data_IF_478787956993
#
_entry.id   IF_478787956993
#
_cell.length_a   1.000
_cell.length_b   1.000
_cell.length_c   1.000
_cell.angle_alpha   90.00
_cell.angle_beta   90.00
_cell.angle_gamma   90.00
#
_symmetry.space_group_name_H-M   'P 1'
#
loop_
_entity.id
_entity.type
_entity.pdbx_description
1 polymer ?
#
# COMPACT_ATOMS: atom_id res chain seq x y z
N UNK A 1 -19.44 -4.06 29.68
CA UNK A 1 -18.60 -3.45 28.99
C UNK A 1 -17.26 -3.82 27.82
N UNK A 2 -16.98 -4.00 26.68
CA UNK A 2 -15.64 -3.76 26.57
C UNK A 2 -14.41 -2.96 26.90
N UNK A 3 -14.02 -3.24 28.10
CA UNK A 3 -12.68 -2.40 28.31
C UNK A 3 -11.89 -1.70 26.99
N UNK A 4 -11.78 -0.42 28.17
CA UNK A 4 -11.62 0.89 26.50
C UNK A 4 -9.88 -0.02 26.37
N UNK A 5 -9.57 0.06 25.68
CA UNK A 5 -8.26 -0.50 24.72
C UNK A 5 -7.15 0.31 24.91
N UNK A 6 -5.96 -0.78 25.40
CA UNK A 6 -4.99 -0.45 26.81
C UNK A 6 -4.39 0.55 25.64
N UNK A 7 -4.35 1.51 26.49
CA UNK A 7 -3.30 2.43 25.30
C UNK A 7 -1.85 2.26 24.53
N UNK A 8 -1.48 1.54 25.51
CA UNK A 8 -0.28 0.60 24.79
C UNK A 8 -0.36 0.10 23.58
N UNK A 9 -1.48 -1.20 23.35
CA UNK A 9 -2.20 -1.71 22.38
C UNK A 9 -1.98 -0.65 20.98
N UNK A 10 -3.46 0.79 21.62
CA UNK A 10 -3.20 1.82 20.78
C UNK A 10 -1.91 2.19 19.86
N UNK A 11 -1.04 2.39 21.31
CA UNK A 11 0.64 3.51 20.51
C UNK A 11 1.44 2.12 19.53
N UNK A 12 0.99 0.76 20.04
CA UNK A 12 1.77 -0.16 19.21
C UNK A 12 1.16 -0.65 17.63
N UNK A 13 -0.03 -0.45 17.70
CA UNK A 13 -0.85 -0.67 16.47
C UNK A 13 -0.62 0.71 15.68
N UNK A 14 -0.42 1.90 16.08
CA UNK A 14 -0.19 2.80 15.07
C UNK A 14 1.57 2.86 14.94
N UNK A 15 2.13 2.46 16.16
CA UNK A 15 3.89 2.00 15.78
C UNK A 15 4.08 1.62 14.34
N UNK A 16 3.49 0.08 14.74
CA UNK A 16 3.71 -0.75 13.48
C UNK A 16 2.85 -0.17 12.44
N UNK A 17 1.49 0.76 12.29
CA UNK A 17 1.03 1.12 10.43
C UNK A 17 1.57 2.43 10.20
N UNK A 18 2.68 2.65 11.09
CA UNK A 18 3.57 4.69 10.64
C UNK A 18 4.94 3.54 10.42
N UNK A 19 5.38 3.04 11.19
CA UNK A 19 6.75 2.33 11.07
C UNK A 19 7.56 0.88 10.48
N UNK A 20 6.41 0.15 10.44
CA UNK A 20 6.76 -1.47 9.96
C UNK A 20 6.03 -1.19 8.04
N UNK A 21 5.35 -0.50 8.38
CA UNK A 21 4.94 0.01 6.79
C UNK A 21 6.16 0.46 6.01
N UNK A 22 6.08 1.64 6.84
CA UNK A 22 7.50 2.81 5.84
C UNK A 22 8.73 1.94 6.15
N UNK A 23 8.88 0.88 6.52
CA UNK A 23 10.42 0.21 6.66
C UNK A 23 10.02 -0.94 5.40
N UNK A 24 8.81 -1.21 4.89
CA UNK A 24 8.61 -2.39 4.09
C UNK A 24 8.87 -1.90 2.62
N UNK A 25 9.02 -0.82 2.21
CA UNK A 25 9.74 -0.30 1.15
C UNK A 25 11.22 -0.80 1.30
N UNK A 26 12.14 -0.56 1.90
CA UNK A 26 13.29 -1.19 2.02
C UNK A 26 13.40 -2.66 2.12
N UNK A 27 12.68 -3.12 2.81
CA UNK A 27 12.55 -4.45 3.19
C UNK A 27 12.39 -5.12 1.71
N UNK A 28 11.30 -4.69 0.83
CA UNK A 28 10.87 -4.99 -0.51
C UNK A 28 12.59 -4.73 -1.35
N UNK A 29 12.97 -3.85 -1.48
CA UNK A 29 14.08 -3.24 -1.93
C UNK A 29 15.47 -4.40 -1.63
N UNK A 30 16.01 -4.62 -0.42
CA UNK A 30 16.28 -5.61 -0.16
C UNK A 30 15.86 -7.07 -0.20
N UNK A 31 14.79 -7.38 -0.60
CA UNK A 31 14.26 -8.68 -1.02
C UNK A 31 14.12 -9.35 -2.54
N UNK A 32 14.07 -8.32 -3.23
CA UNK A 32 14.26 -8.52 -4.52
C UNK A 32 15.83 -8.25 -4.78
N UNK A 33 17.51 -7.95 -4.19
CA UNK A 33 18.01 -8.36 -4.49
C UNK A 33 18.67 -9.76 -5.20
N UNK A 34 17.87 -10.75 -4.76
CA UNK A 34 18.21 -11.89 -5.05
C UNK A 34 17.25 -12.99 -4.74
N UNK A 35 15.91 -12.69 -4.45
CA UNK A 35 14.58 -13.25 -4.53
C UNK A 35 13.91 -12.76 -5.80
N UNK A 36 12.96 -13.32 -6.73
CA UNK A 36 12.77 -12.70 -7.75
C UNK A 36 11.22 -11.59 -7.23
N UNK A 37 10.72 -10.73 -8.18
CA UNK A 37 10.05 -9.59 -7.33
C UNK A 37 8.37 -9.99 -7.03
N UNK A 38 8.45 -10.73 -7.83
CA UNK A 38 6.55 -11.09 -7.78
C UNK A 38 6.58 -12.38 -7.20
N UNK A 39 7.80 -13.21 -6.70
CA UNK A 39 7.56 -14.21 -5.77
C UNK A 39 7.50 -13.82 -4.54
N UNK A 40 8.16 -12.64 -4.22
CA UNK A 40 8.36 -12.21 -2.81
C UNK A 40 7.42 -11.51 -2.98
N UNK A 41 6.13 -10.67 -3.23
CA UNK A 41 4.85 -10.49 -3.42
C UNK A 41 4.24 -11.64 -3.34
N UNK A 42 4.33 -12.78 -4.22
CA UNK A 42 3.40 -13.84 -4.02
C UNK A 42 3.27 -14.40 -2.58
N UNK A 43 4.71 -14.60 -1.97
CA UNK A 43 4.63 -14.84 -1.05
C UNK A 43 3.82 -14.72 0.36
N UNK A 44 3.86 -13.37 0.81
CA UNK A 44 4.15 -12.46 1.97
C UNK A 44 2.07 -12.12 1.83
N UNK A 45 1.61 -12.16 0.65
CA UNK A 45 0.24 -12.00 0.71
C UNK A 45 -0.56 -13.25 0.52
N UNK A 46 -0.16 -14.55 -0.31
CA UNK A 46 -0.82 -15.71 0.18
C UNK A 46 -0.34 -16.24 1.76
N UNK A 47 0.48 -16.28 2.31
CA UNK A 47 0.65 -16.46 4.13
C UNK A 47 -0.24 -15.86 4.80
N UNK A 48 -0.08 -13.83 4.70
CA UNK A 48 -1.38 -13.51 5.08
C UNK A 48 -2.49 -13.65 4.96
N UNK A 49 -3.10 -13.62 3.37
CA UNK A 49 -4.23 -14.17 2.77
C UNK A 49 -4.96 -15.27 3.49
N UNK A 50 -4.45 -16.38 3.36
CA UNK A 50 -4.22 -18.05 4.13
C UNK A 50 -4.64 -17.82 5.38
N UNK A 51 -3.98 -17.34 6.59
CA UNK A 51 -3.87 -16.92 7.46
C UNK A 51 -4.92 -16.23 7.96
N UNK A 52 -5.42 -15.06 7.58
CA UNK A 52 -6.63 -14.34 7.46
C UNK A 52 -8.00 -14.93 7.09
N UNK A 53 -7.66 -15.58 6.25
CA UNK A 53 -8.73 -16.41 5.92
C UNK A 53 -9.45 -17.38 6.52
N UNK A 54 -8.49 -18.35 6.77
CA UNK A 54 -8.55 -19.65 7.98
C UNK A 54 -8.90 -19.12 8.75
N UNK A 55 -8.43 -17.52 9.55
CA UNK A 55 -9.29 -17.09 10.81
C UNK A 55 -10.63 -16.97 10.69
N UNK A 56 -11.10 -16.38 9.56
CA UNK A 56 -12.64 -15.75 9.15
C UNK A 56 -13.26 -16.71 8.75
N UNK A 57 -13.03 -18.15 8.33
CA UNK A 57 -13.45 -19.34 7.82
C UNK A 57 -13.76 -20.09 9.48
N UNK A 58 -12.92 -20.15 9.94
CA UNK A 58 -13.03 -20.66 12.05
C UNK A 58 -14.09 -20.65 12.72
N UNK A 59 -14.13 -18.45 12.70
CA UNK A 59 -15.14 -18.12 12.80
C UNK A 59 -16.69 -18.30 12.13
N UNK A 60 -16.70 -19.10 11.31
CA UNK A 60 -18.35 -19.48 10.46
C UNK A 60 -17.89 -18.47 9.16
N UNK A 61 -17.40 -17.96 8.86
CA UNK A 61 -17.55 -16.77 7.44
C UNK A 61 -17.60 -18.00 6.66
N UNK A 62 -18.15 -17.63 5.96
CA UNK A 62 -18.21 -18.54 4.28
C UNK A 62 -18.38 -17.44 2.98
N UNK A 63 -17.46 -16.99 1.64
CA UNK A 63 -17.25 -16.73 1.05
C UNK A 63 -18.30 -16.61 0.45
N UNK A 64 -19.16 -15.70 -0.50
CA UNK A 64 -20.66 -15.79 -1.87
C UNK A 64 -19.23 -15.77 -3.17
N UNK A 65 -19.71 -16.38 -4.19
CA UNK A 65 -19.43 -16.09 -5.69
C UNK A 65 -19.26 -14.82 -5.70
N UNK A 66 -20.10 -13.87 -5.12
CA UNK A 66 -20.39 -12.44 -5.49
C UNK A 66 -19.19 -11.43 -5.15
N UNK A 67 -18.35 -12.04 -3.91
CA UNK A 67 -17.16 -11.47 -3.19
C UNK A 67 -15.85 -11.89 -3.46
N UNK A 68 -16.22 -13.49 -4.10
CA UNK A 68 -14.73 -13.52 -4.33
C UNK A 68 -14.46 -13.19 -5.83
N UNK A 69 -15.70 -13.06 -6.84
CA UNK A 69 -15.24 -11.78 -8.24
C UNK A 69 -15.01 -10.63 -7.86
N UNK A 70 -15.64 -10.18 -7.11
CA UNK A 70 -14.98 -8.29 -6.49
C UNK A 70 -13.98 -8.47 -5.31
N UNK A 71 -12.96 -9.38 -4.91
CA UNK A 71 -12.10 -9.63 -4.67
C UNK A 71 -11.12 -9.88 -5.45
N UNK A 72 -11.70 -10.57 -6.60
CA UNK A 72 -10.47 -11.20 -7.67
C UNK A 72 -10.07 -9.53 -8.29
N UNK A 73 -10.91 -8.66 -8.72
CA UNK A 73 -10.85 -7.20 -9.18
C UNK A 73 -10.25 -6.42 -8.50
N UNK A 74 -10.10 -6.38 -6.88
CA UNK A 74 -9.65 -5.76 -6.06
C UNK A 74 -8.27 -6.16 -5.58
N UNK A 75 -7.91 -7.52 -5.98
CA UNK A 75 -6.51 -7.83 -5.78
C UNK A 75 -5.81 -8.44 -6.87
N UNK A 76 -6.40 -8.10 -8.14
CA UNK A 76 -6.11 -7.52 -9.01
C UNK A 76 -5.07 -5.94 -8.88
N UNK A 77 -6.16 -5.25 -8.87
CA UNK A 77 -5.82 -3.65 -8.50
C UNK A 77 -4.93 -3.85 -7.56
N UNK A 78 -5.00 -4.07 -6.65
CA UNK A 78 -4.32 -3.55 -5.33
C UNK A 78 -2.86 -4.51 -4.98
N UNK A 79 -2.69 -6.01 -5.41
CA UNK A 79 -1.75 -6.64 -5.07
C UNK A 79 -1.07 -6.87 -6.76
N UNK A 80 -1.20 -7.20 -7.64
CA UNK A 80 -0.66 -7.53 -8.81
C UNK A 80 0.21 -6.04 -9.19
N UNK A 81 -0.97 -5.15 -9.84
CA UNK A 81 -0.66 -3.84 -10.61
C UNK A 81 -0.23 -2.71 -9.62
N UNK A 82 -0.79 -2.77 -8.15
CA UNK A 82 -0.36 -1.75 -6.69
C UNK A 82 0.90 -2.40 -6.70
N UNK A 83 0.99 -3.33 -5.60
CA UNK A 83 2.34 -4.18 -4.97
C UNK A 83 2.89 -4.75 -5.65
N UNK A 84 2.92 -5.72 -6.95
CA UNK A 84 3.70 -6.60 -7.75
C UNK A 84 4.37 -5.33 -8.43
N UNK A 85 3.77 -4.27 -9.33
CA UNK A 85 4.46 -3.20 -9.75
C UNK A 85 5.52 -2.59 -8.91
N UNK A 86 5.18 -2.59 -7.67
CA UNK A 86 6.06 -2.03 -6.63
C UNK A 86 7.41 -2.50 -6.53
N UNK A 87 7.39 -4.04 -6.11
CA UNK A 87 7.92 -4.89 -5.73
C UNK A 87 9.15 -4.99 -7.32
N UNK A 88 8.36 -4.70 -8.27
CA UNK A 88 9.27 -5.17 -9.41
C UNK A 88 10.21 -3.78 -10.17
N UNK A 89 9.37 -2.40 -9.42
CA UNK A 89 10.23 -0.96 -9.78
C UNK A 89 10.92 -1.15 -8.37
N UNK A 90 11.03 -1.45 -7.48
CA UNK A 90 12.52 -1.48 -6.32
C UNK A 90 13.68 -1.94 -6.81
N UNK A 91 13.82 -2.97 -7.84
CA UNK A 91 14.78 -3.43 -8.60
C UNK A 91 15.80 -2.43 -9.26
N UNK A 92 15.23 -1.17 -9.11
CA UNK A 92 15.71 -0.11 -9.73
C UNK A 92 15.55 1.42 -9.32
N UNK A 93 14.31 1.25 -8.50
CA UNK A 93 13.95 2.49 -7.86
C UNK A 93 13.96 2.54 -6.81
N UNK A 94 14.67 3.32 -5.64
CA UNK A 94 15.46 3.67 -4.15
C UNK A 94 13.84 3.13 -3.86
N UNK A 95 14.34 2.71 -2.29
CA UNK A 95 12.71 2.42 -1.43
C UNK A 95 12.25 3.83 -1.02
N UNK A 96 13.45 4.54 -0.77
CA UNK A 96 12.70 6.27 -0.39
C UNK A 96 11.56 6.94 -1.77
N UNK A 97 12.58 6.76 -2.62
CA UNK A 97 11.84 7.07 -3.73
C UNK A 97 10.36 6.89 -3.97
N UNK A 98 10.64 5.08 -4.10
CA UNK A 98 9.32 4.76 -4.26
C UNK A 98 8.22 4.79 -2.74
N UNK A 99 8.64 4.76 -2.03
CA UNK A 99 7.26 5.64 -1.08
C UNK A 99 7.04 7.10 -0.89
N UNK A 100 7.89 7.61 -1.44
CA UNK A 100 7.28 9.22 -1.70
C UNK A 100 6.22 8.93 -3.25
N UNK A 101 6.76 8.20 -4.54
CA UNK A 101 5.82 8.05 -5.12
C UNK A 101 4.29 8.00 -5.23
N UNK A 102 4.57 6.74 -4.01
CA UNK A 102 3.40 5.89 -3.66
C UNK A 102 2.45 6.97 -2.66
N UNK A 103 3.11 7.72 -2.28
CA UNK A 103 2.66 8.84 -0.98
C UNK A 103 1.41 9.40 -2.31
N UNK A 104 1.97 9.95 -3.12
CA UNK A 104 0.91 11.15 -4.19
C UNK A 104 -0.52 10.04 -4.44
N UNK A 105 -0.87 8.94 -3.61
CA UNK A 105 -2.59 8.12 -3.80
C UNK A 105 -3.50 8.96 -3.20
N UNK A 106 -3.30 9.90 -2.57
CA UNK A 106 -4.78 11.18 -2.20
C UNK A 106 -4.71 12.16 -3.10
N UNK A 107 -3.88 12.45 -3.77
CA UNK A 107 -3.41 13.13 -5.25
C UNK A 107 -5.21 12.36 -6.41
N UNK A 108 -4.60 11.14 -6.57
CA UNK A 108 -5.19 10.29 -7.61
C UNK A 108 -7.11 10.19 -6.82
N UNK A 109 -7.11 9.89 -5.81
CA UNK A 109 -8.23 9.68 -5.02
C UNK A 109 -9.05 10.84 -5.27
N UNK A 110 -8.15 12.09 -5.20
CA UNK A 110 -9.21 13.37 -4.80
C UNK A 110 -9.66 13.54 -6.37
N UNK A 111 -8.76 13.02 -7.16
CA UNK A 111 -9.49 13.70 -8.97
C UNK A 111 -10.24 12.46 -9.51
N UNK A 112 -9.81 11.10 -9.20
CA UNK A 112 -11.09 10.25 -9.28
C UNK A 112 -12.82 10.21 -8.55
N UNK A 113 -12.45 10.67 -7.19
CA UNK A 113 -13.96 10.96 -6.59
C UNK A 113 -14.73 12.11 -7.19
N UNK A 114 -13.92 13.10 -7.84
CA UNK A 114 -14.11 14.75 -8.46
C UNK A 114 -14.85 14.33 -10.10
N UNK A 115 -14.56 13.30 -10.72
CA UNK A 115 -14.80 12.69 -11.70
C UNK A 115 -16.22 12.77 -12.46
N UNK A 116 -17.29 11.91 -11.60
CA UNK A 116 -17.83 11.34 -11.58
C UNK A 116 -18.95 12.81 -11.81
N UNK A 117 -20.37 12.49 -12.40
CA UNK A 117 -21.37 13.95 -12.10
C UNK A 117 -21.63 13.65 -11.15
N UNK A 118 -21.99 14.93 -9.92
CA UNK A 118 -22.07 14.80 -8.43
C UNK A 118 -21.19 14.50 -7.60
N UNK A 119 -19.76 14.40 -7.88
CA UNK A 119 -18.69 14.09 -7.59
C UNK A 119 -18.24 15.31 -6.62
N UNK A 120 -17.90 15.01 -5.14
CA UNK A 120 -17.23 16.37 -4.53
C UNK A 120 -15.96 16.91 -5.39
N UNK A 121 -16.14 18.05 -5.73
CA UNK A 121 -15.48 19.18 -6.05
C UNK A 121 -14.13 19.40 -5.38
N UNK A 122 -12.60 19.51 -5.85
CA UNK A 122 -12.19 20.09 -5.07
C UNK A 122 -11.68 21.19 -4.12
N UNK A 123 -11.34 21.62 -3.18
CA UNK A 123 -11.23 22.79 -2.91
C UNK A 123 -9.89 23.47 -3.28
N UNK A 124 -9.92 25.22 -3.76
CA UNK A 124 -8.40 25.65 -3.96
C UNK A 124 -7.33 24.47 -3.52
N UNK A 125 -7.58 25.03 -2.12
CA UNK A 125 -6.65 24.31 -1.02
C UNK A 125 -6.01 22.22 -1.94
N UNK A 126 -6.98 21.87 -2.39
CA UNK A 126 -6.95 20.00 -2.89
C UNK A 126 -6.41 20.77 -4.46
N UNK A 127 -6.50 21.67 -4.94
CA UNK A 127 -6.27 21.58 -6.52
C UNK A 127 -4.58 22.57 -5.95
N UNK A 128 -3.98 23.24 -5.36
CA UNK A 128 -2.62 23.15 -5.29
C UNK A 128 -2.02 21.99 -4.81
N UNK A 129 -2.76 21.32 -3.21
CA UNK A 129 -2.15 19.75 -3.11
C UNK A 129 -1.82 19.51 -3.94
N UNK A 130 -2.53 18.97 -5.27
CA UNK A 130 -2.48 18.29 -6.51
C UNK A 130 -1.34 18.93 -7.12
N UNK A 131 -0.77 19.78 -7.46
CA UNK A 131 -0.27 20.92 -8.44
C UNK A 131 1.08 20.78 -7.80
N UNK A 132 1.45 21.15 -6.34
CA UNK A 132 2.81 20.52 -5.63
C UNK A 132 3.01 19.42 -5.60
N UNK A 133 2.18 18.58 -5.53
CA UNK A 133 2.63 17.20 -5.89
C UNK A 133 3.48 16.50 -6.83
N UNK A 134 2.30 16.71 -7.49
CA UNK A 134 2.75 16.47 -8.92
C UNK A 134 4.12 17.15 -9.55
N UNK A 135 4.44 18.26 -8.85
CA UNK A 135 6.06 18.93 -9.49
C UNK A 135 6.94 18.35 -8.40
N UNK A 136 6.52 17.86 -7.16
CA UNK A 136 7.45 16.95 -6.43
C UNK A 136 8.05 15.63 -7.34
N UNK A 137 6.72 15.21 -7.83
CA UNK A 137 7.17 13.70 -9.04
C UNK A 137 8.09 13.95 -9.62
N UNK A 138 7.39 15.11 -10.76
CA UNK A 138 8.26 15.44 -11.83
C UNK A 138 9.54 16.05 -11.21
N UNK A 139 9.83 16.36 -10.14
CA UNK A 139 11.45 16.92 -9.77
C UNK A 139 12.37 15.46 -9.56
N UNK A 140 11.60 14.43 -8.90
CA UNK A 140 12.04 12.77 -8.69
C UNK A 140 12.59 12.36 -10.08
N UNK A 141 11.62 12.73 -10.77
CA UNK A 141 11.95 12.06 -12.49
C UNK A 141 12.91 13.10 -13.60
N UNK A 142 13.61 14.15 -12.75
CA UNK A 142 13.68 15.22 -13.25
C UNK A 142 15.62 14.68 -13.82
N UNK A 143 16.36 15.03 -14.43
CA UNK A 143 17.56 14.09 -15.38
C UNK A 143 18.32 13.87 -14.10
N UNK A 144 18.73 12.74 -14.11
CA UNK A 144 19.95 11.85 -13.27
C UNK A 144 21.18 12.40 -13.92
N UNK A 145 22.31 12.36 -14.06
CA UNK A 145 23.45 13.10 -14.94
C UNK A 145 23.87 11.72 -14.62
N UNK A 146 23.57 10.46 -15.88
CA UNK A 146 24.07 9.52 -15.94
C UNK A 146 22.98 9.23 -17.18
N UNK A 147 23.35 8.54 -18.56
CA UNK A 147 22.54 8.38 -19.75
C UNK A 147 21.78 6.76 -19.52
N UNK A 148 22.81 6.09 -19.00
CA UNK A 148 21.98 4.38 -18.99
C UNK A 148 21.40 4.26 -17.77
N UNK A 149 21.55 4.77 -16.19
CA UNK A 149 20.58 4.81 -15.14
C UNK A 149 19.39 5.20 -15.03
N UNK A 150 18.45 6.17 -16.02
CA UNK A 150 17.82 7.17 -15.89
C UNK A 150 16.66 6.00 -16.16
N UNK A 151 16.92 5.73 -17.49
CA UNK A 151 15.41 4.78 -18.64
C UNK A 151 15.15 3.67 -17.25
N UNK A 152 15.96 2.87 -16.77
CA UNK A 152 15.00 2.04 -15.60
C UNK A 152 14.45 2.69 -14.41
N UNK A 153 15.20 3.59 -13.87
CA UNK A 153 14.27 4.70 -13.04
C UNK A 153 13.22 5.38 -13.26
N UNK A 154 13.35 5.70 -14.94
CA UNK A 154 11.43 6.55 -15.75
C UNK A 154 11.04 5.53 -15.43
N UNK A 155 11.05 4.36 -15.85
CA UNK A 155 10.02 2.88 -16.40
C UNK A 155 9.68 2.40 -14.69
N UNK A 156 10.77 2.43 -13.94
CA UNK A 156 10.13 2.07 -12.38
C UNK A 156 9.31 2.81 -11.72
N UNK A 157 9.72 4.15 -11.93
CA UNK A 157 8.44 5.21 -11.87
C UNK A 157 7.48 5.17 -12.10
N UNK A 158 7.43 5.19 -13.64
CA UNK A 158 5.80 4.80 -14.26
C UNK A 158 5.16 3.32 -13.71
N UNK A 159 6.07 2.83 -13.29
CA UNK A 159 5.26 1.66 -12.63
C UNK A 159 4.47 1.76 -11.49
N UNK A 160 5.11 2.39 -11.16
CA UNK A 160 5.02 2.80 -9.38
C UNK A 160 3.76 3.91 -9.30
N UNK A 161 4.20 4.63 -10.15
CA UNK A 161 2.54 5.74 -10.25
C UNK A 161 1.46 4.89 -10.80
N UNK A 162 1.80 4.33 -12.18
CA UNK A 162 0.39 3.84 -12.31
C UNK A 162 -0.04 2.24 -11.20
N UNK A 163 0.74 1.43 -10.26
CA UNK A 163 0.27 0.98 -9.49
C UNK A 163 -0.67 1.50 -8.35
N UNK A 164 0.07 2.76 -8.24
CA UNK A 164 -0.73 3.54 -7.07
C UNK A 164 -2.00 4.34 -7.30
N UNK A 165 -1.99 4.58 -9.14
CA UNK A 165 -3.21 4.60 -9.57
C UNK A 165 -4.44 3.73 -9.71
N UNK A 166 -3.82 2.24 -10.04
CA UNK A 166 -4.50 1.00 -10.03
C UNK A 166 -4.94 0.74 -8.84
N UNK A 167 -4.18 1.14 -7.84
CA UNK A 167 -4.86 1.13 -5.92
C UNK A 167 -5.68 1.59 -5.53
N UNK A 168 -5.64 3.04 -5.95
CA UNK A 168 -6.84 4.14 -6.23
C UNK A 168 -7.90 3.75 -6.58
N UNK A 169 -7.89 3.02 -7.44
CA UNK A 169 -9.10 2.68 -8.79
C UNK A 169 -9.58 1.63 -7.66
N UNK A 170 -8.70 0.42 -7.55
CA UNK A 170 -9.71 -0.51 -6.34
C UNK A 170 -9.57 -0.19 -5.34
N UNK A 171 -9.89 1.10 -4.89
CA UNK A 171 -10.80 1.63 -3.01
C UNK A 171 -11.77 1.91 -3.33
N UNK A 172 -11.70 2.91 -4.82
CA UNK A 172 -12.97 3.36 -5.73
C UNK A 172 -14.06 2.49 -5.65
N UNK A 173 -13.64 1.30 -6.77
CA UNK A 173 -14.37 0.16 -6.50
C UNK A 173 -14.85 -0.89 -5.59
N UNK A 174 -13.79 -0.87 -4.70
CA UNK A 174 -14.02 -1.38 -3.46
C UNK A 174 -15.24 -1.21 -2.35
N UNK A 175 -15.63 0.01 -2.48
CA UNK A 175 -16.10 1.02 -1.88
C UNK A 175 -17.75 0.61 -2.35
N UNK A 176 -18.24 -0.01 -3.72
CA UNK A 176 -19.24 -0.14 -3.92
C UNK A 176 -19.77 -1.56 -4.38
N UNK A 177 -18.36 -2.56 -4.46
CA UNK A 177 -18.19 -3.93 -4.87
C UNK A 177 -18.95 -4.46 -3.57
N UNK A 178 -19.73 -5.93 -3.72
CA UNK A 178 -20.14 -6.92 -2.94
C UNK A 178 -18.82 -7.15 -2.15
N UNK A 179 -18.25 -6.66 -1.38
CA UNK A 179 -17.03 -7.05 -0.24
C UNK A 179 -17.76 -7.62 1.22
N UNK A 180 -17.19 -8.62 1.12
CA UNK A 180 -17.17 -9.12 2.58
C UNK A 180 -17.57 -7.66 3.96
N UNK A 181 -18.50 -8.66 4.77
CA UNK A 181 -18.89 -7.38 5.98
C UNK A 181 -18.11 -7.82 7.15
N UNK A 182 -17.29 -8.85 7.10
CA UNK A 182 -16.15 -9.65 8.07
C UNK A 182 -15.28 -8.86 7.66
N UNK A 183 -14.44 -8.18 8.87
CA UNK A 183 -13.10 -7.07 8.11
C UNK A 183 -12.16 -8.39 8.31
N UNK A 184 -11.84 -9.77 8.90
CA UNK A 184 -10.63 -10.47 8.88
C UNK A 184 -11.48 -10.86 7.10
N UNK A 185 -12.40 -11.34 6.72
CA UNK A 185 -12.45 -12.01 5.28
C UNK A 185 -12.86 -10.47 4.37
N UNK A 186 -12.92 -9.24 4.53
CA UNK A 186 -12.78 -8.05 3.49
C UNK A 186 -10.91 -7.76 3.51
N UNK A 187 -10.40 -8.44 4.25
CA UNK A 187 -8.80 -8.21 3.82
C UNK A 187 -8.33 -9.20 3.31
N UNK A 188 -8.46 -10.27 3.52
CA UNK A 188 -8.23 -11.76 3.31
C UNK A 188 -8.68 -11.90 2.03
N UNK A 189 -9.97 -11.82 1.35
CA UNK A 189 -10.30 -11.94 0.29
C UNK A 189 -9.64 -11.59 -1.22
N UNK A 190 -9.05 -10.22 -0.81
CA UNK A 190 -8.62 -9.72 -1.81
C UNK A 190 -7.53 -10.06 -2.07
N UNK A 191 -6.36 -10.24 -0.60
CA UNK A 191 -5.42 -10.84 -0.56
C UNK A 191 -4.83 -12.24 -1.13
N UNK A 192 -6.19 -13.40 -0.87
CA UNK A 192 -5.80 -14.30 -1.52
C UNK A 192 -6.06 -14.30 -3.26
N UNK A 193 -6.91 -13.23 -3.48
CA UNK A 193 -7.18 -13.39 -4.97
C UNK A 193 -5.95 -12.43 -5.76
N UNK A 194 -5.24 -11.43 -4.97
CA UNK A 194 -4.05 -10.43 -5.05
C UNK A 194 -3.09 -11.50 -5.27
N UNK A 195 -2.97 -12.66 -4.54
CA UNK A 195 -1.56 -13.49 -4.81
C UNK A 195 -2.23 -14.77 -5.70
N UNK A 196 -3.21 -15.64 -6.09
CA UNK A 196 -3.58 -16.11 -7.12
C UNK A 196 -3.10 -15.09 -8.35
N UNK A 197 -3.65 -13.78 -8.51
CA UNK A 197 -2.58 -12.77 -9.73
C UNK A 197 -1.15 -12.87 -9.82
N UNK A 198 -0.42 -12.71 -8.98
CA UNK A 198 0.49 -12.63 -8.68
C UNK A 198 1.47 -14.44 -8.97
N UNK A 199 0.77 -15.42 -8.73
CA UNK A 199 1.16 -16.43 -9.18
C UNK A 199 1.26 -16.81 -10.42
N UNK A 200 0.29 -16.17 -11.15
CA UNK A 200 0.08 -16.36 -12.49
C UNK A 200 1.12 -15.56 -13.29
N UNK A 201 1.18 -14.25 -12.33
CA UNK A 201 2.15 -13.57 -12.98
C UNK A 201 3.21 -13.46 -12.78
N UNK A 202 3.59 -14.56 -11.83
CA UNK A 202 5.54 -14.99 -11.88
C UNK A 202 5.74 -15.79 -12.56
N UNK A 203 4.59 -17.45 -12.65
CA UNK A 203 4.94 -18.43 -13.46
C UNK A 203 4.87 -17.80 -15.00
N UNK A 204 4.34 -16.91 -15.60
CA UNK A 204 4.30 -16.31 -16.41
C UNK A 204 5.65 -16.16 -16.72
N UNK A 205 6.42 -14.78 -16.05
CA UNK A 205 7.64 -14.27 -15.93
C UNK A 205 8.44 -14.87 -15.67
N UNK A 206 8.38 -16.54 -15.44
CA UNK A 206 9.43 -17.60 -15.20
C UNK A 206 10.25 -17.17 -13.53
N UNK A 207 9.49 -16.69 -12.83
CA UNK A 207 10.36 -16.36 -11.53
C UNK A 207 10.63 -17.89 -10.95
N UNK A 208 10.20 -19.03 -11.00
CA UNK A 208 10.23 -20.41 -10.35
C UNK A 208 11.71 -20.77 -11.02
N UNK A 209 11.69 -20.78 -11.80
CA UNK A 209 13.37 -21.12 -12.32
C UNK A 209 14.13 -20.19 -12.33
N UNK A 210 14.27 -18.91 -11.95
CA UNK A 210 15.03 -18.12 -11.76
C UNK A 210 15.41 -17.97 -10.47
N UNK A 211 14.49 -18.43 -9.61
CA UNK A 211 14.73 -18.95 -8.10
C UNK A 211 15.61 -20.03 -7.91
N UNK A 212 15.11 -20.81 -8.62
CA UNK A 212 15.92 -22.34 -8.24
C UNK A 212 17.51 -22.23 -8.99
N UNK A 213 17.41 -21.31 -10.35
CA UNK A 213 18.98 -20.78 -10.23
C UNK A 213 19.75 -20.13 -9.29
N UNK A 214 19.15 -19.29 -9.26
CA UNK A 214 20.30 -18.76 -7.89
C UNK A 214 20.20 -19.09 -6.40
N UNK A 215 21.42 -18.59 -6.04
CA UNK A 215 20.84 -18.91 -4.12
C UNK A 215 20.61 -17.43 -3.63
N UNK A 216 19.62 -17.74 -2.97
CA UNK A 216 18.99 -16.55 -2.43
C UNK A 216 20.09 -15.80 -1.00
N UNK A 217 20.17 -14.82 -0.91
CA UNK A 217 21.13 -14.22 0.25
C UNK A 217 20.62 -14.18 1.31
N UNK A 218 21.03 -13.82 2.62
CA UNK A 218 20.83 -14.03 4.02
C UNK A 218 20.11 -12.97 4.40
N UNK A 219 20.23 -11.69 3.55
CA UNK A 219 19.76 -10.40 3.55
C UNK A 219 18.02 -10.20 2.74
N UNK A 220 18.10 -10.98 1.58
CA UNK A 220 17.00 -11.50 0.87
C UNK A 220 16.27 -12.18 1.72
N UNK A 221 16.68 -12.89 1.90
CA UNK A 221 15.76 -14.39 2.92
C UNK A 221 15.13 -13.74 4.05
N UNK A 222 16.05 -12.83 4.89
CA UNK A 222 16.05 -12.28 5.84
C UNK A 222 14.50 -10.83 5.69
N UNK A 223 14.79 -10.45 4.68
CA UNK A 223 14.03 -9.39 4.39
C UNK A 223 12.50 -9.89 3.87
N UNK A 224 12.49 -10.94 3.20
CA UNK A 224 11.19 -11.80 3.00
C UNK A 224 10.63 -12.31 4.12
N UNK A 225 11.30 -12.44 5.17
CA UNK A 225 10.93 -12.97 6.51
C UNK A 225 10.15 -11.60 7.14
N UNK A 226 10.80 -11.09 7.38
CA UNK A 226 10.15 -9.49 7.45
C UNK A 226 8.75 -9.05 7.35
N UNK A 227 8.82 -9.09 5.53
CA UNK A 227 7.69 -8.99 4.97
C UNK A 227 6.38 -9.56 5.46
N UNK A 228 6.88 -10.92 5.18
CA UNK A 228 5.48 -11.82 5.71
C UNK A 228 5.30 -11.52 7.08
N UNK A 229 6.19 -11.21 8.25
CA UNK A 229 5.71 -11.44 9.77
C UNK A 229 5.14 -10.12 10.09
N UNK A 230 6.44 -9.15 9.90
CA UNK A 230 6.25 -7.48 10.28
C UNK A 230 5.40 -6.94 9.22
N UNK A 231 5.71 -6.65 7.72
CA UNK A 231 4.56 -5.87 6.82
C UNK A 231 3.55 -6.28 6.97
N UNK A 232 3.13 -8.20 7.21
CA UNK A 232 2.02 -8.49 6.26
C UNK A 232 1.16 -8.60 7.77
N UNK A 233 1.64 -9.54 8.60
CA UNK A 233 0.60 -10.10 9.63
C UNK A 233 0.26 -8.93 11.02
N UNK A 234 1.58 -8.52 10.99
CA UNK A 234 1.62 -7.50 12.35
C UNK A 234 0.61 -6.17 12.05
N UNK A 235 1.27 -5.58 10.86
CA UNK A 235 0.82 -4.41 10.39
C UNK A 235 -0.75 -4.49 9.55
N UNK A 236 -0.84 -5.24 9.15
CA UNK A 236 -2.44 -5.36 8.92
C UNK A 236 -3.63 -6.02 9.76
N UNK A 237 -2.89 -6.51 11.00
CA UNK A 237 -3.62 -6.96 12.01
C UNK A 237 -4.18 -5.79 12.95
N UNK A 238 -2.83 -4.89 12.88
CA UNK A 238 -2.69 -3.57 13.54
C UNK A 238 -3.77 -2.56 13.07
N UNK A 239 -3.06 -2.38 11.37
CA UNK A 239 -4.61 -2.09 10.63
C UNK A 239 -5.55 -2.51 10.74
N UNK A 240 -6.22 -3.53 10.40
CA UNK A 240 -7.66 -3.74 11.15
C UNK A 240 -8.36 -3.73 12.32
N UNK A 241 -7.71 -3.81 13.31
CA UNK A 241 -7.59 -3.43 14.58
C UNK A 241 -8.03 -2.01 14.52
N UNK A 242 -6.98 -1.14 14.49
CA UNK A 242 -7.30 0.51 14.98
C UNK A 242 -8.47 0.83 13.70
N UNK A 243 -8.92 0.14 12.77
CA UNK A 243 -10.14 0.51 11.71
C UNK A 243 -11.13 0.33 12.70
N UNK A 244 -10.94 -0.90 13.53
CA UNK A 244 -12.48 -1.11 13.88
C UNK A 244 -12.74 -0.54 15.46
N UNK A 245 -11.16 0.78 15.46
CA UNK A 245 -11.71 1.46 17.28
C UNK A 245 -11.41 3.33 17.22
N UNK A 246 -11.25 3.06 15.72
CA UNK A 246 -10.56 4.70 15.46
C UNK A 246 -11.06 5.21 13.91
N UNK A 247 -11.49 6.56 13.88
CA UNK A 247 -11.98 6.82 12.79
C UNK A 247 -10.63 6.70 11.38
N UNK A 248 -11.29 6.30 10.27
CA UNK A 248 -10.65 5.79 9.09
C UNK A 248 -9.29 7.15 8.76
N UNK A 249 -9.32 8.19 9.07
CA UNK A 249 -9.11 9.25 8.34
C UNK A 249 -7.66 9.53 9.65
N UNK A 250 -8.01 9.22 10.97
CA UNK A 250 -6.75 9.07 11.72
C UNK A 250 -6.14 8.10 11.50
N UNK A 251 -6.60 6.68 11.08
CA UNK A 251 -5.76 5.40 10.62
C UNK A 251 -4.58 6.07 9.59
N UNK A 252 -5.72 6.95 8.70
CA UNK A 252 -5.13 7.12 7.20
C UNK A 252 -4.26 7.77 7.13
N UNK A 253 -3.86 8.39 8.77
CA UNK A 253 -2.40 9.48 8.76
C UNK A 253 -0.80 8.78 8.42
N UNK A 254 -1.10 7.14 8.74
CA UNK A 254 0.32 6.47 8.30
C UNK A 254 1.15 7.33 7.04
N UNK A 255 0.16 7.31 6.46
CA UNK A 255 0.56 7.32 4.76
C UNK A 255 1.61 8.49 4.49
N UNK A 256 1.66 9.67 5.84
CA UNK A 256 2.34 11.10 5.77
C UNK A 256 3.35 10.51 6.15
N UNK A 257 3.96 9.48 7.10
CA UNK A 257 5.05 8.60 8.26
C UNK A 257 5.36 7.75 7.14
N UNK A 258 4.81 7.13 6.46
CA UNK A 258 6.19 6.07 5.81
C UNK A 258 7.01 6.40 5.30
N UNK A 259 6.89 7.72 4.05
CA UNK A 259 7.80 8.00 3.26
C UNK A 259 9.10 8.55 4.32
N UNK A 260 8.58 9.20 5.16
CA UNK A 260 9.20 9.64 5.83
C UNK A 260 10.50 8.64 6.59
N UNK A 261 9.95 7.21 7.24
CA UNK A 261 10.22 6.27 7.57
C UNK A 261 11.47 5.82 6.49
N UNK A 262 10.85 5.30 5.04
CA UNK A 262 11.55 4.74 3.78
C UNK A 262 12.49 5.28 4.07
N UNK A 263 12.52 7.00 3.61
CA UNK A 263 13.64 7.81 2.89
C UNK A 263 14.94 7.22 4.26
N UNK A 264 14.40 7.48 5.56
CA UNK A 264 15.53 7.88 6.55
C UNK A 264 16.23 6.34 6.64
N UNK A 265 15.29 5.10 6.42
CA UNK A 265 15.59 3.56 6.29
C UNK A 265 17.04 3.29 4.98
N UNK A 266 16.45 3.84 4.34
CA UNK A 266 17.03 3.93 2.63
C UNK A 266 18.18 4.33 2.66
N UNK A 267 18.43 5.45 3.59
CA UNK A 267 19.93 6.37 3.91
C UNK A 267 20.51 5.68 4.83
N UNK A 268 20.09 5.06 6.09
CA UNK A 268 20.54 4.60 6.90
C UNK A 268 21.19 3.26 7.26
N UNK A 269 20.39 2.17 6.26
CA UNK A 269 20.91 0.93 6.01
C UNK A 269 21.00 0.37 4.39
N UNK A 270 20.41 1.10 3.26
CA UNK A 270 19.93 0.67 2.05
C UNK A 270 20.99 1.49 1.46
N UNK A 271 22.12 2.62 1.83
CA UNK A 271 23.00 3.40 1.31
C UNK A 271 22.48 3.88 -0.09
N UNK A 272 21.01 4.95 -0.04
CA UNK A 272 20.87 5.32 -0.95
C UNK A 272 20.78 6.74 -0.26
N UNK A 273 21.06 7.82 -1.69
CA UNK A 273 21.61 8.85 -1.14
C UNK A 273 20.72 10.06 -0.98
N UNK A 274 20.89 10.67 -0.14
CA UNK A 274 19.83 12.09 0.16
C UNK A 274 20.32 13.05 -0.20
N UNK A 275 19.73 13.22 -2.04
CA UNK A 275 20.18 14.62 -2.06
C UNK A 275 19.19 15.58 -2.05
N UNK A 276 19.92 16.78 -1.92
CA UNK A 276 18.59 17.91 -1.48
C UNK A 276 17.62 18.13 -2.87
N UNK A 277 17.56 17.41 -3.64
CA UNK A 277 16.29 17.00 -5.01
C UNK A 277 15.44 16.19 -3.98
N UNK A 278 15.54 14.76 -3.11
CA UNK A 278 15.04 14.08 -3.07
C UNK A 278 14.29 14.66 -1.98
N UNK A 279 15.19 15.87 -0.77
CA UNK A 279 14.64 16.34 0.33
C UNK A 279 13.52 17.24 0.15
N UNK A 280 13.94 17.96 -1.18
CA UNK A 280 12.94 19.32 -1.59
C UNK A 280 11.54 18.72 -2.08
N UNK A 281 11.82 17.44 -2.96
CA UNK A 281 10.72 16.77 -3.55
C UNK A 281 9.77 16.04 -2.45
N UNK A 282 10.43 15.44 -1.57
CA UNK A 282 9.82 14.87 -0.45
C UNK A 282 8.78 15.95 0.06
N UNK A 283 9.20 16.97 0.89
CA UNK A 283 8.72 17.82 1.45
C UNK A 283 7.54 18.33 0.62
N UNK A 284 7.67 18.60 -0.77
CA UNK A 284 6.42 19.23 -1.87
C UNK A 284 5.40 18.20 -1.40
N UNK A 285 5.78 17.03 -1.77
CA UNK A 285 4.70 15.63 -2.00
C UNK A 285 3.79 15.56 -0.40
N UNK A 286 4.58 15.71 0.84
CA UNK A 286 4.23 15.90 2.18
C UNK A 286 3.35 16.71 2.31
N UNK A 287 3.69 18.35 1.40
CA UNK A 287 3.00 19.32 1.90
C UNK A 287 1.69 19.16 0.83
N UNK A 288 1.85 18.63 0.09
CA UNK A 288 0.71 18.29 -1.17
C UNK A 288 -0.44 17.41 -0.62
N UNK A 289 0.13 16.69 0.24
CA UNK A 289 -1.19 15.39 0.86
C UNK A 289 -1.66 16.39 1.82
N UNK A 290 -1.09 16.90 2.34
CA UNK A 290 -1.32 17.61 3.61
C UNK A 290 -2.88 18.70 3.20
N UNK A 291 -2.14 19.51 1.70
CA UNK A 291 -3.10 20.53 1.30
C UNK A 291 -4.35 19.69 0.62
N UNK A 292 -3.95 18.59 -0.15
CA UNK A 292 -5.23 17.34 -0.48
C UNK A 292 -6.36 17.42 0.83
N UNK A 293 -5.57 16.67 1.37
CA UNK A 293 -6.75 16.02 2.67
C UNK A 293 -7.49 17.16 3.48
N UNK A 294 -6.80 18.39 3.43
CA UNK A 294 -6.88 19.42 4.08
C UNK A 294 -8.34 20.16 3.13
N UNK A 295 -8.08 19.89 1.76
CA UNK A 295 -8.62 20.45 0.79
C UNK A 295 -10.18 19.90 0.60
N UNK A 296 -10.25 18.14 0.27
CA UNK A 296 -11.21 17.16 0.37
C UNK A 296 -12.29 16.73 1.08
N UNK A 297 -12.84 18.23 1.77
CA UNK A 297 -14.67 17.74 2.29
C UNK A 297 -15.14 16.41 1.62
N UNK A 298 -14.36 15.11 1.81
CA UNK A 298 -15.13 13.82 1.72
C UNK A 298 -15.86 14.28 2.59
N UNK A 299 -17.47 13.86 2.57
CA UNK A 299 -18.79 13.55 2.69
C UNK A 299 -18.50 12.70 4.32
N UNK A 300 -18.42 12.79 5.51
CA UNK A 300 -18.36 11.84 6.29
C UNK A 300 -19.05 10.20 5.64
N UNK A 301 -20.33 10.36 5.08
CA UNK A 301 -20.84 9.05 4.41
C UNK A 301 -20.76 8.73 3.68
N UNK A 302 -19.24 9.12 2.85
CA UNK A 302 -18.56 8.02 1.84
C UNK A 302 -17.84 7.48 2.77
N UNK A 303 -16.94 8.05 4.06
CA UNK A 303 -15.90 7.36 4.98
C UNK A 303 -17.11 6.54 5.81
N UNK A 304 -17.99 6.52 6.27
CA UNK A 304 -18.35 5.37 6.95
C UNK A 304 -19.40 4.38 6.31
N UNK A 305 -18.30 3.90 5.14
CA UNK A 305 -18.67 2.77 3.91
C UNK A 305 -17.67 1.97 4.12
N UNK A 306 -16.40 2.98 5.14
CA UNK A 306 -15.32 1.37 5.92
C UNK A 306 -16.55 1.35 7.09
N UNK A 307 -16.54 -0.07 7.48
CA UNK A 307 -18.04 -0.32 7.95
C UNK A 307 -17.47 -0.44 9.83
N UNK A 308 -18.35 1.36 10.24
CA UNK A 308 -18.61 0.88 11.62
C UNK A 308 -19.08 -0.44 12.62
N UNK A 309 -17.66 -0.82 12.99
CA UNK A 309 -18.53 -1.58 13.91
C UNK A 309 -19.03 -1.36 15.17
N UNK A 310 -20.09 -2.29 15.07
CA UNK A 310 -21.29 -2.32 16.41
C UNK A 310 -22.52 -1.01 16.25
N UNK A 311 -24.01 -1.50 16.44
CA UNK A 311 -24.65 -1.01 17.13
C UNK A 311 -25.77 -2.26 16.51
N UNK A 312 -26.01 -2.71 18.40
CA UNK A 312 -26.66 -3.57 18.86
C UNK A 312 -28.23 -4.12 18.55
N UNK A 313 -28.77 -5.05 18.21
CA UNK A 313 -29.82 -5.41 18.47
C UNK A 313 -31.01 -4.97 18.11
N UNK A 314 -32.28 -5.66 18.19
CA UNK A 314 -32.82 -6.71 19.24
C UNK A 314 -33.22 -7.83 18.30
N UNK A 315 -32.92 -9.24 19.18
CA UNK A 315 -34.09 -10.27 19.92
C UNK A 315 -33.60 -10.15 21.08
#
# INVERSE_FOLDING_TARGET
MPSSPSRTLVALSFFAIYVIWGSTYLAIRFAVETVPPLTTAAMRHSIAGLLLFAWAYSRGYRPTWREWKAAAVVGFLFFLLGHGGLHWAEQTVPSGLAALIVATEPIWLAILVALPPGGTRPTGRAIAGQAIGLAGVALLMGPMSTESSSAGLLVGTLVILGGTLAWTLGIVYAARAPMPRDPLARAALPLLAGAAWLLIALTAAGEPARLAANPVSLRSALAVGYLVTFGSLVAFTAYTWLLGHFPATLVATHTYVNPVVAVWLGWALGNEAITPRVLIAGAMIVVAVVLVNAGTRIPARQQSRAPAGAEAGPA
#
